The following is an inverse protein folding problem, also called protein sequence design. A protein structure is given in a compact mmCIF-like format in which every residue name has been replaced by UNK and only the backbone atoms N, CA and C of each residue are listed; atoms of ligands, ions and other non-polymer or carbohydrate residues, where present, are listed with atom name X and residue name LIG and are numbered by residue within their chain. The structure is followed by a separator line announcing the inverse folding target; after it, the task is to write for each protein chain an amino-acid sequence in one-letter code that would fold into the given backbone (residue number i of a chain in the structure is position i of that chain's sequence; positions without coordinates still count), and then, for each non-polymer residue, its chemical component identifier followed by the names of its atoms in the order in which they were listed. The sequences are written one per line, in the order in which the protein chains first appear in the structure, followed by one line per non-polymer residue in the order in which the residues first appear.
data_IF_199410326006
#
_entry.id   IF_199410326006
#
_cell.length_a   1.000
_cell.length_b   1.000
_cell.length_c   1.000
_cell.angle_alpha   90.00
_cell.angle_beta   90.00
_cell.angle_gamma   90.00
#
_symmetry.space_group_name_H-M   'P 1'
#
loop_
_entity.id
_entity.type
_entity.pdbx_description
1 polymer ?
#
# COMPACT_ATOMS: atom_id res chain seq x y z
N UNK A 1 -28.77 61.50 -3.73
CA UNK A 1 -28.61 61.28 -5.01
C UNK A 1 -29.51 59.82 -4.93
N UNK A 2 -30.88 59.83 -5.40
CA UNK A 2 -31.91 58.75 -5.55
C UNK A 2 -31.70 57.75 -6.80
N UNK A 3 -30.92 57.09 -6.06
CA UNK A 3 -30.14 55.48 -7.60
C UNK A 3 -31.91 55.36 -7.69
N UNK A 4 -31.86 55.54 -9.20
CA UNK A 4 -33.48 54.94 -9.44
C UNK A 4 -33.32 53.40 -9.38
N UNK A 5 -34.88 52.70 -8.98
CA UNK A 5 -34.94 51.53 -8.65
C UNK A 5 -34.38 50.60 -9.71
N UNK A 6 -34.79 50.94 -11.18
CA UNK A 6 -34.43 50.22 -12.17
C UNK A 6 -33.13 50.04 -12.48
N UNK A 7 -32.02 50.79 -12.08
CA UNK A 7 -30.42 50.72 -12.09
C UNK A 7 -30.09 49.57 -12.60
N UNK A 8 -29.97 48.15 -11.58
CA UNK A 8 -29.77 47.12 -12.41
C UNK A 8 -30.36 46.11 -13.16
N UNK A 9 -31.49 47.34 -14.09
CA UNK A 9 -31.83 46.09 -15.05
C UNK A 9 -30.48 46.88 -16.21
N UNK A 10 -30.20 46.15 -16.92
CA UNK A 10 -28.77 46.26 -18.29
C UNK A 10 -30.12 46.54 -19.55
N UNK A 11 -29.73 47.75 -20.36
CA UNK A 11 -30.92 48.15 -21.42
C UNK A 11 -30.01 47.05 -22.45
N UNK A 12 -28.72 46.92 -22.60
CA UNK A 12 -27.67 46.20 -23.66
C UNK A 12 -27.83 45.00 -23.46
N UNK A 13 -28.18 44.25 -22.24
CA UNK A 13 -28.33 42.68 -22.63
C UNK A 13 -29.50 42.03 -22.18
N UNK A 14 -30.23 41.59 -23.78
CA UNK A 14 -31.22 41.08 -23.75
C UNK A 14 -31.92 39.90 -23.70
N UNK A 15 -30.40 38.92 -23.18
CA UNK A 15 -30.44 37.86 -22.03
C UNK A 15 -31.44 38.41 -20.70
N UNK A 16 -30.76 39.04 -19.95
CA UNK A 16 -31.54 39.45 -18.75
C UNK A 16 -32.74 40.20 -19.00
N UNK A 17 -33.07 40.90 -20.21
CA UNK A 17 -34.70 41.86 -20.46
C UNK A 17 -35.40 40.75 -20.72
N UNK A 18 -34.85 39.14 -21.59
CA UNK A 18 -35.32 38.54 -22.04
C UNK A 18 -35.96 37.72 -20.42
N UNK A 19 -35.17 37.20 -19.76
CA UNK A 19 -35.67 36.83 -18.43
C UNK A 19 -35.88 37.33 -17.42
N UNK A 20 -36.38 38.81 -17.40
CA UNK A 20 -37.18 39.23 -16.67
C UNK A 20 -38.66 39.38 -17.03
N UNK A 21 -38.93 39.64 -18.52
CA UNK A 21 -40.30 39.39 -18.81
C UNK A 21 -40.40 38.18 -19.10
N UNK A 22 -40.02 36.99 -19.21
CA UNK A 22 -40.64 35.49 -18.88
C UNK A 22 -40.80 35.48 -17.73
N UNK A 23 -39.70 36.04 -16.70
CA UNK A 23 -40.17 35.98 -14.68
C UNK A 23 -41.32 36.39 -14.79
N UNK A 24 -41.76 37.91 -15.39
CA UNK A 24 -42.95 39.03 -14.89
C UNK A 24 -44.31 37.84 -15.23
N UNK A 25 -43.84 37.50 -16.56
CA UNK A 25 -45.24 36.77 -17.55
C UNK A 25 -45.79 35.76 -16.71
N UNK A 26 -44.89 34.92 -15.88
CA UNK A 26 -45.10 33.87 -14.84
C UNK A 26 -45.75 33.92 -13.80
N UNK A 27 -45.27 34.88 -12.97
CA UNK A 27 -45.61 35.87 -11.28
C UNK A 27 -46.75 36.70 -11.78
N UNK A 28 -47.15 36.81 -12.89
CA UNK A 28 -48.06 38.68 -13.13
C UNK A 28 -48.95 38.31 -14.47
N UNK A 29 -49.48 37.62 -14.07
CA UNK A 29 -50.89 37.54 -15.85
C UNK A 29 -50.52 38.71 -16.36
N UNK A 30 -51.71 39.65 -15.36
CA UNK A 30 -51.47 40.58 -16.50
C UNK A 30 -50.12 41.26 -17.46
N UNK A 31 -48.86 41.26 -16.53
CA UNK A 31 -47.36 41.31 -17.18
C UNK A 31 -47.55 40.18 -18.48
N UNK A 32 -48.30 39.28 -18.74
CA UNK A 32 -47.92 38.17 -19.76
C UNK A 32 -48.64 38.93 -20.93
N UNK A 33 -49.71 39.57 -20.83
CA UNK A 33 -50.26 40.19 -22.17
C UNK A 33 -49.02 40.95 -22.81
N UNK A 34 -48.56 41.80 -22.58
CA UNK A 34 -47.37 43.00 -22.72
C UNK A 34 -46.86 42.80 -23.21
N UNK A 35 -46.13 41.31 -23.45
CA UNK A 35 -44.43 40.79 -23.61
C UNK A 35 -45.10 39.46 -24.35
N UNK A 36 -45.94 38.97 -24.97
CA UNK A 36 -46.53 37.51 -25.64
C UNK A 36 -45.63 37.51 -27.23
N UNK A 37 -44.53 37.00 -27.04
CA UNK A 37 -44.13 36.90 -28.77
C UNK A 37 -42.89 37.73 -29.25
N UNK A 38 -42.38 37.98 -27.98
CA UNK A 38 -41.55 38.99 -28.30
C UNK A 38 -40.07 38.74 -28.36
N UNK A 39 -38.81 38.99 -29.44
CA UNK A 39 -37.47 39.02 -29.08
C UNK A 39 -37.20 40.53 -29.04
N UNK A 40 -36.24 40.35 -27.90
CA UNK A 40 -35.13 41.48 -26.74
C UNK A 40 -34.16 41.77 -27.08
N UNK A 41 -33.97 41.84 -28.46
CA UNK A 41 -33.02 42.07 -29.35
C UNK A 41 -32.40 43.52 -29.47
N UNK A 42 -34.10 44.49 -29.65
CA UNK A 42 -34.26 45.84 -29.86
C UNK A 42 -34.40 46.76 -28.49
N UNK A 43 -33.10 47.77 -28.47
CA UNK A 43 -32.86 48.46 -27.71
C UNK A 43 -34.71 49.43 -26.88
N UNK A 44 -35.29 50.13 -27.92
CA UNK A 44 -36.73 50.40 -27.34
C UNK A 44 -37.69 49.34 -27.03
N UNK A 45 -37.00 47.98 -26.37
CA UNK A 45 -37.75 47.59 -26.13
C UNK A 45 -37.58 47.45 -24.75
N UNK A 46 -36.30 47.30 -24.33
CA UNK A 46 -35.85 47.56 -22.89
C UNK A 46 -36.61 48.78 -22.14
N UNK A 47 -36.76 49.67 -22.98
CA UNK A 47 -37.09 50.90 -22.32
C UNK A 47 -38.89 51.08 -22.18
N UNK A 48 -39.45 50.12 -23.05
CA UNK A 48 -40.90 49.58 -22.69
C UNK A 48 -41.41 48.41 -21.71
N UNK A 49 -40.42 47.90 -21.23
CA UNK A 49 -40.25 46.96 -20.46
C UNK A 49 -40.11 47.61 -19.16
N UNK A 50 -39.05 48.54 -19.02
CA UNK A 50 -38.57 49.22 -17.64
C UNK A 50 -40.40 50.55 -17.65
N UNK A 51 -40.39 51.06 -18.57
CA UNK A 51 -41.66 51.78 -18.62
C UNK A 51 -43.12 51.09 -17.71
N UNK A 52 -43.38 50.12 -18.17
CA UNK A 52 -44.21 48.95 -17.66
C UNK A 52 -43.95 48.49 -16.33
N UNK A 53 -43.05 48.24 -16.11
CA UNK A 53 -42.18 48.26 -14.69
C UNK A 53 -43.03 49.28 -13.61
N UNK A 54 -42.68 50.40 -14.41
CA UNK A 54 -43.27 51.91 -13.87
C UNK A 54 -43.94 52.02 -13.71
N UNK A 55 -45.23 51.47 -14.25
CA UNK A 55 -46.59 51.59 -14.49
C UNK A 55 -47.26 50.80 -13.31
N UNK A 56 -46.64 49.88 -12.89
CA UNK A 56 -47.01 48.50 -12.37
C UNK A 56 -46.73 48.97 -10.80
N UNK A 57 -45.34 49.80 -10.71
CA UNK A 57 -45.12 49.79 -9.08
C UNK A 57 -45.84 50.87 -7.94
N UNK A 58 -46.96 51.32 -8.86
CA UNK A 58 -48.16 51.42 -7.40
C UNK A 58 -48.61 50.87 -6.46
N UNK A 59 -48.60 49.32 -7.31
CA UNK A 59 -49.49 48.21 -6.34
C UNK A 59 -48.34 47.65 -5.54
N UNK A 60 -48.55 47.66 -4.33
CA UNK A 60 -47.99 47.39 -3.45
C UNK A 60 -47.17 46.17 -3.30
N UNK A 61 -48.48 44.76 -3.87
CA UNK A 61 -48.66 43.56 -4.37
C UNK A 61 -47.35 43.27 -5.40
N UNK A 62 -46.92 44.36 -6.03
CA UNK A 62 -46.02 44.60 -7.31
C UNK A 62 -44.56 44.47 -7.09
N UNK A 63 -44.63 46.04 -6.07
CA UNK A 63 -42.96 45.79 -5.44
C UNK A 63 -42.67 45.06 -4.84
N UNK A 64 -43.36 44.24 -3.79
CA UNK A 64 -43.00 43.13 -3.50
C UNK A 64 -42.30 41.99 -4.21
N UNK A 65 -42.62 41.81 -5.36
CA UNK A 65 -42.73 40.83 -6.21
C UNK A 65 -41.73 41.63 -7.08
N UNK A 66 -41.44 42.78 -7.21
CA UNK A 66 -40.22 43.37 -7.92
C UNK A 66 -38.69 43.02 -7.14
N UNK A 67 -38.63 43.10 -5.77
CA UNK A 67 -37.92 42.65 -4.51
C UNK A 67 -37.44 41.13 -5.29
N UNK A 68 -38.21 40.31 -5.07
CA UNK A 68 -38.33 39.16 -5.51
C UNK A 68 -37.56 38.70 -6.79
N UNK A 69 -37.67 39.08 -7.39
CA UNK A 69 -37.21 39.31 -8.78
C UNK A 69 -35.95 39.89 -8.94
N UNK A 70 -35.50 40.87 -8.33
CA UNK A 70 -34.19 41.31 -8.14
C UNK A 70 -33.25 40.33 -8.02
N UNK A 71 -33.72 39.64 -6.78
CA UNK A 71 -33.15 38.91 -5.97
C UNK A 71 -33.13 37.24 -6.77
N UNK A 72 -33.80 37.04 -7.69
CA UNK A 72 -34.08 36.01 -8.46
C UNK A 72 -33.24 35.74 -9.60
N UNK A 73 -32.70 37.36 -9.97
CA UNK A 73 -31.73 37.48 -10.80
C UNK A 73 -30.05 37.16 -10.70
N UNK A 74 -29.93 37.87 -9.36
CA UNK A 74 -28.61 37.73 -9.01
C UNK A 74 -28.88 36.20 -8.72
N UNK A 75 -29.47 35.73 -8.19
CA UNK A 75 -28.87 34.25 -8.05
C UNK A 75 -29.02 33.57 -8.83
N UNK A 76 -29.59 33.66 -10.46
CA UNK A 76 -29.14 33.12 -11.71
C UNK A 76 -27.83 33.57 -12.12
N UNK A 77 -27.31 34.97 -11.67
CA UNK A 77 -26.38 35.14 -12.03
C UNK A 77 -25.05 34.33 -11.42
N UNK A 78 -24.89 34.07 -10.42
CA UNK A 78 -24.33 33.57 -9.31
C UNK A 78 -24.42 31.75 -9.87
N UNK A 79 -25.58 31.25 -10.22
CA UNK A 79 -25.27 30.24 -9.98
C UNK A 79 -25.11 29.91 -12.23
N UNK A 80 -24.96 30.92 -12.93
CA UNK A 80 -24.30 30.72 -14.36
C UNK A 80 -22.73 31.52 -14.22
N UNK A 81 -21.89 31.62 -12.96
CA UNK A 81 -20.56 31.66 -12.56
C UNK A 81 -20.18 30.15 -13.20
N UNK A 82 -18.98 30.18 -14.18
CA UNK A 82 -18.43 28.68 -14.49
C UNK A 82 -17.70 27.86 -13.17
N UNK A 83 -17.19 29.07 -12.85
CA UNK A 83 -15.65 28.74 -11.33
C UNK A 83 -16.53 27.95 -10.34
N UNK A 84 -18.30 27.96 -10.16
CA UNK A 84 -18.95 27.51 -8.76
C UNK A 84 -20.17 27.37 -9.52
N UNK A 85 -19.88 25.57 -8.95
CA UNK A 85 -20.91 24.93 -8.92
C UNK A 85 -21.77 24.36 -7.79
N UNK A 86 -23.03 24.59 -7.43
CA UNK A 86 -23.73 24.62 -6.26
C UNK A 86 -24.25 23.06 -5.86
N UNK A 87 -23.72 22.18 -5.18
CA UNK A 87 -24.53 21.27 -5.24
C UNK A 87 -25.61 20.77 -3.83
N UNK A 88 -26.41 20.64 -3.71
CA UNK A 88 -27.67 19.98 -2.67
C UNK A 88 -26.85 18.53 -1.74
N UNK A 89 -26.73 18.35 -0.52
CA UNK A 89 -26.24 17.00 0.01
C UNK A 89 -27.46 17.34 1.23
N UNK A 90 -27.86 15.89 0.80
CA UNK A 90 -28.65 15.72 2.52
C UNK A 90 -27.49 14.55 3.43
N UNK A 91 -27.76 15.16 4.65
CA UNK A 91 -26.17 15.05 5.39
C UNK A 91 -27.24 14.88 6.75
N UNK A 92 -26.82 13.87 7.43
CA UNK A 92 -27.81 13.44 8.90
C UNK A 92 -27.10 14.77 9.63
N UNK A 93 -28.37 15.29 10.68
CA UNK A 93 -28.03 15.78 11.39
C UNK A 93 -26.92 15.87 12.38
N UNK A 94 -26.48 14.94 12.93
CA UNK A 94 -25.52 14.62 13.78
C UNK A 94 -24.49 15.15 12.95
N UNK A 95 -23.47 14.98 11.57
CA UNK A 95 -23.29 15.57 10.93
C UNK A 95 -23.11 17.14 10.83
N UNK A 96 -24.16 17.50 10.71
CA UNK A 96 -24.23 18.85 10.33
C UNK A 96 -23.43 19.55 11.38
N UNK A 97 -24.41 18.98 12.66
CA UNK A 97 -24.10 19.25 14.14
C UNK A 97 -22.75 20.00 13.90
N UNK A 98 -21.83 18.29 14.03
CA UNK A 98 -20.60 18.95 14.37
C UNK A 98 -19.79 19.56 13.81
N UNK A 99 -20.49 19.86 11.98
CA UNK A 99 -18.82 20.71 10.88
C UNK A 99 -19.28 22.24 11.28
N UNK A 100 -21.01 22.36 11.98
CA UNK A 100 -21.41 23.66 12.34
C UNK A 100 -20.30 24.04 13.89
N UNK A 101 -20.40 23.07 14.41
CA UNK A 101 -19.56 23.46 15.85
C UNK A 101 -17.34 23.66 15.50
N UNK A 102 -17.09 23.00 14.24
CA UNK A 102 -16.05 22.87 13.93
C UNK A 102 -15.93 24.42 12.85
N UNK A 103 -16.86 24.94 11.95
CA UNK A 103 -16.80 25.77 11.23
C UNK A 103 -17.05 27.42 12.21
N UNK A 104 -17.70 27.00 13.29
CA UNK A 104 -17.36 28.08 14.64
C UNK A 104 -16.09 28.20 15.42
N UNK A 105 -15.93 27.11 15.60
CA UNK A 105 -14.28 26.68 15.76
C UNK A 105 -13.32 27.92 15.60
N UNK A 106 -13.26 27.66 14.05
CA UNK A 106 -12.29 28.25 13.37
C UNK A 106 -12.97 29.54 12.77
N UNK A 107 -13.87 29.92 13.07
CA UNK A 107 -14.05 30.97 12.29
C UNK A 107 -14.80 31.33 10.73
N UNK A 108 -15.35 30.23 10.48
CA UNK A 108 -14.99 29.77 9.29
C UNK A 108 -16.74 29.66 8.44
N UNK A 109 -16.93 29.54 6.88
CA UNK A 109 -18.06 29.30 6.80
C UNK A 109 -17.56 27.49 6.44
N UNK A 110 -19.20 27.09 6.80
CA UNK A 110 -19.16 25.20 6.87
C UNK A 110 -18.62 24.73 5.55
N UNK A 111 -18.93 25.62 4.16
CA UNK A 111 -18.45 25.25 3.13
C UNK A 111 -16.54 25.18 2.88
N UNK A 112 -16.03 26.40 3.47
CA UNK A 112 -14.55 26.51 3.48
C UNK A 112 -13.86 25.20 4.60
N UNK A 113 -14.62 25.20 5.81
CA UNK A 113 -14.34 24.01 6.66
C UNK A 113 -14.76 22.48 6.12
N UNK A 114 -15.64 22.74 5.41
CA UNK A 114 -15.51 20.90 4.50
C UNK A 114 -14.32 20.96 3.62
N UNK A 115 -14.49 22.22 3.03
CA UNK A 115 -12.89 21.97 1.77
C UNK A 115 -12.18 21.69 2.63
N UNK A 116 -11.42 22.60 3.57
CA UNK A 116 -10.50 21.95 4.79
C UNK A 116 -10.62 20.62 4.78
N UNK A 117 -10.99 20.36 5.46
CA UNK A 117 -11.30 18.96 5.61
C UNK A 117 -10.95 17.60 5.03
N UNK A 118 -12.01 18.20 3.37
CA UNK A 118 -11.73 17.11 2.57
C UNK A 118 -9.98 17.10 1.98
N UNK A 119 -9.70 18.14 1.38
CA UNK A 119 -8.25 18.48 1.42
C UNK A 119 -7.16 17.55 2.25
N UNK A 120 -7.53 17.79 3.68
CA UNK A 120 -6.47 17.50 5.18
C UNK A 120 -6.76 15.99 4.81
N UNK A 121 -8.11 15.41 4.68
CA UNK A 121 -7.88 13.91 4.80
C UNK A 121 -7.20 13.28 3.09
N UNK A 122 -7.41 14.06 1.85
CA UNK A 122 -6.57 13.57 0.62
C UNK A 122 -4.94 13.73 0.93
N UNK A 123 -4.85 14.63 1.52
CA UNK A 123 -3.29 14.79 1.83
C UNK A 123 -2.88 13.62 2.31
N UNK A 124 -3.54 13.30 3.74
CA UNK A 124 -3.42 11.93 4.59
C UNK A 124 -3.73 10.97 3.96
N UNK A 125 -4.69 10.88 3.54
CA UNK A 125 -4.66 9.77 2.56
C UNK A 125 -3.34 9.14 1.64
N UNK A 126 -2.75 10.49 0.80
CA UNK A 126 -1.89 10.64 0.33
C UNK A 126 -0.56 10.21 1.21
N UNK A 127 0.17 10.62 1.99
CA UNK A 127 0.91 10.09 2.75
C UNK A 127 1.19 9.23 3.13
N UNK A 128 -0.04 8.24 3.46
CA UNK A 128 -0.26 7.27 4.07
C UNK A 128 0.05 5.85 2.72
N UNK A 129 -0.87 6.38 1.56
CA UNK A 129 0.22 6.07 0.15
C UNK A 129 1.33 5.57 0.31
N UNK A 130 1.84 6.84 0.36
CA UNK A 130 3.65 6.52 0.15
C UNK A 130 4.36 5.93 0.92
N UNK A 131 3.83 5.99 2.40
CA UNK A 131 4.85 5.43 3.62
C UNK A 131 4.61 3.78 3.13
N UNK A 132 2.93 3.44 2.87
CA UNK A 132 2.45 1.93 2.56
C UNK A 132 3.40 1.30 1.16
N UNK A 133 4.19 2.27 0.41
CA UNK A 133 4.57 1.77 -1.06
C UNK A 133 6.09 1.92 -0.72
N UNK A 134 6.54 2.39 0.39
CA UNK A 134 7.92 2.62 0.82
C UNK A 134 8.32 1.31 1.70
N UNK A 135 7.37 0.90 2.52
CA UNK A 135 7.07 -0.39 3.29
C UNK A 135 7.00 -1.29 2.24
N UNK A 136 6.42 -1.57 1.48
CA UNK A 136 5.97 -2.85 0.89
C UNK A 136 7.51 -3.02 -0.22
N UNK A 137 8.34 -1.32 -0.74
CA UNK A 137 9.55 -1.90 -1.54
C UNK A 137 10.58 -2.31 -0.55
N UNK A 138 10.89 -1.83 0.72
CA UNK A 138 11.46 -2.41 1.13
C UNK A 138 11.23 -3.98 1.78
N UNK A 139 10.17 -4.24 2.09
CA UNK A 139 9.77 -5.81 2.25
C UNK A 139 10.20 -6.70 1.24
N UNK A 140 9.64 -6.02 -0.30
CA UNK A 140 10.42 -7.21 -1.09
C UNK A 140 11.77 -7.45 -1.20
N UNK A 141 12.22 -6.09 -1.13
CA UNK A 141 13.83 -6.05 -0.74
C UNK A 141 14.57 -7.30 -0.28
N UNK A 142 13.88 -6.85 0.91
CA UNK A 142 14.45 -8.04 2.02
C UNK A 142 13.90 -9.22 2.21
N UNK A 143 13.07 -9.68 1.49
CA UNK A 143 12.24 -10.87 1.12
C UNK A 143 13.16 -11.57 -0.50
N UNK A 144 13.63 -10.58 -0.93
CA UNK A 144 14.74 -10.83 -1.90
C UNK A 144 16.03 -11.43 -1.11
N UNK A 145 16.58 -10.71 -0.44
CA UNK A 145 18.11 -10.79 0.22
C UNK A 145 18.13 -11.76 0.96
N UNK A 146 16.52 -12.11 1.44
CA UNK A 146 16.56 -13.89 2.45
C UNK A 146 16.47 -14.87 1.48
N UNK A 147 16.13 -14.53 0.35
CA UNK A 147 15.82 -15.80 -0.90
C UNK A 147 17.39 -16.21 -1.58
N UNK A 148 17.93 -15.10 -1.44
CA UNK A 148 19.49 -15.08 -2.38
C UNK A 148 20.16 -15.80 -0.92
N UNK A 149 19.98 -15.21 0.19
CA UNK A 149 21.02 -15.90 1.44
C UNK A 149 20.59 -17.40 1.70
N UNK A 150 19.51 -17.85 1.83
CA UNK A 150 18.79 -19.21 1.52
C UNK A 150 19.64 -20.13 0.36
N UNK A 151 20.10 -19.17 -0.88
CA UNK A 151 20.32 -20.15 -1.73
C UNK A 151 21.78 -20.21 -1.82
N UNK A 152 22.21 -19.32 -1.63
CA UNK A 152 23.66 -19.46 -1.14
C UNK A 152 24.38 -20.56 -0.37
N UNK A 153 23.55 -20.60 1.09
CA UNK A 153 23.10 -21.50 2.46
C UNK A 153 23.27 -23.07 1.30
N UNK A 154 21.96 -23.27 0.86
CA UNK A 154 21.95 -24.24 0.24
C UNK A 154 22.82 -24.94 -0.72
N UNK A 155 23.68 -24.07 -1.64
CA UNK A 155 24.82 -24.54 -2.41
C UNK A 155 25.74 -25.30 -1.16
N UNK A 156 26.15 -23.94 -0.26
CA UNK A 156 26.99 -24.41 0.08
C UNK A 156 27.15 -25.73 1.10
N UNK A 157 25.88 -26.27 1.53
CA UNK A 157 25.51 -27.48 1.75
C UNK A 157 25.78 -28.28 0.52
N UNK A 158 24.90 -28.56 -0.28
CA UNK A 158 25.47 -29.06 -1.44
C UNK A 158 26.74 -29.29 -1.76
N UNK A 159 27.90 -28.43 -1.82
CA UNK A 159 29.25 -28.60 -1.89
C UNK A 159 29.76 -29.39 -0.77
N UNK A 160 28.92 -29.32 0.90
CA UNK A 160 30.11 -29.75 1.60
C UNK A 160 29.09 -31.60 1.63
N UNK A 161 28.08 -31.61 1.03
CA UNK A 161 27.60 -32.96 1.11
C UNK A 161 28.21 -33.81 -0.18
N UNK A 162 28.41 -33.19 -1.46
CA UNK A 162 29.63 -33.50 -2.03
C UNK A 162 30.46 -33.85 -2.06
N UNK A 163 31.66 -33.60 -1.65
CA UNK A 163 32.64 -33.52 -0.73
C UNK A 163 32.87 -34.47 -0.01
N UNK A 164 31.93 -34.74 1.08
CA UNK A 164 31.83 -35.94 1.71
C UNK A 164 31.32 -36.98 0.85
N UNK A 165 30.65 -37.40 0.52
CA UNK A 165 30.32 -38.43 -0.97
C UNK A 165 31.26 -39.16 -1.27
N UNK A 166 32.11 -37.97 -1.74
CA UNK A 166 33.64 -38.41 -2.42
C UNK A 166 34.77 -39.16 -1.56
N UNK A 167 34.50 -38.02 -0.46
CA UNK A 167 35.57 -38.88 0.64
C UNK A 167 35.43 -40.23 0.98
N UNK A 168 33.58 -40.17 1.34
CA UNK A 168 33.19 -41.36 1.55
C UNK A 168 33.40 -42.65 0.47
N UNK A 169 32.95 -42.60 -0.55
CA UNK A 169 33.47 -43.14 -1.57
C UNK A 169 34.52 -44.01 -2.13
N UNK A 170 36.09 -42.70 -1.74
CA UNK A 170 37.22 -43.30 -1.62
C UNK A 170 38.05 -43.85 -0.46
N UNK A 171 37.12 -43.62 0.51
CA UNK A 171 37.33 -45.13 1.46
C UNK A 171 36.96 -45.92 1.66
N UNK A 172 35.96 -45.97 0.94
CA UNK A 172 35.34 -47.16 0.34
C UNK A 172 36.05 -48.31 -0.80
N UNK A 173 36.89 -47.34 -1.88
CA UNK A 173 37.48 -47.75 -2.47
C UNK A 173 39.00 -48.60 -2.03
N UNK A 174 39.73 -47.94 -1.01
CA UNK A 174 40.46 -48.06 -0.52
C UNK A 174 40.75 -49.13 0.20
N UNK A 175 39.65 -49.31 1.07
CA UNK A 175 39.08 -50.51 1.88
C UNK A 175 39.35 -51.96 1.09
N UNK A 176 38.22 -51.95 0.04
CA UNK A 176 37.99 -52.79 -0.99
C UNK A 176 39.83 -53.28 -1.25
N UNK A 177 40.34 -52.02 -1.34
CA UNK A 177 41.41 -52.41 -2.47
C UNK A 177 42.63 -53.36 -1.47
N UNK A 178 42.21 -52.73 -0.12
CA UNK A 178 43.40 -53.46 1.08
C UNK A 178 42.96 -55.06 1.76
N UNK A 179 41.39 -54.87 1.31
CA UNK A 179 40.83 -56.26 1.46
C UNK A 179 41.16 -57.38 0.60
N UNK A 180 41.15 -56.97 -0.91
CA UNK A 180 41.62 -57.49 -1.46
C UNK A 180 42.99 -57.71 -1.65
N UNK A 181 44.11 -57.36 -1.10
CA UNK A 181 45.45 -57.33 -0.97
C UNK A 181 45.85 -58.56 0.16
N UNK A 182 44.94 -58.59 1.17
CA UNK A 182 45.12 -59.36 2.11
C UNK A 182 44.18 -60.45 2.21
N UNK A 183 43.45 -60.84 0.95
CA UNK A 183 43.03 -61.95 1.23
C UNK A 183 42.34 -62.64 1.63
N UNK A 184 41.54 -61.94 2.90
CA UNK A 184 40.15 -62.53 3.23
C UNK A 184 39.32 -61.83 3.38
N UNK A 185 37.86 -62.81 3.35
CA UNK A 185 37.17 -62.48 3.09
C UNK A 185 36.39 -61.17 4.15
N UNK A 186 35.37 -60.30 3.98
CA UNK A 186 34.78 -59.23 4.37
C UNK A 186 34.26 -59.04 5.96
N UNK A 187 34.77 -60.21 6.86
CA UNK A 187 33.90 -60.32 8.15
C UNK A 187 35.89 -60.62 9.22
N UNK A 188 36.86 -61.22 8.58
CA UNK A 188 37.92 -61.19 9.25
C UNK A 188 38.29 -59.81 10.13
N UNK A 189 38.64 -60.19 11.33
CA UNK A 189 39.22 -58.86 12.03
C UNK A 189 40.75 -58.84 11.74
N UNK A 190 41.17 -57.21 11.50
CA UNK A 190 41.87 -56.53 11.51
C UNK A 190 43.09 -57.16 12.36
N UNK A 191 44.47 -57.44 11.98
CA UNK A 191 45.50 -58.21 13.10
C UNK A 191 45.89 -56.81 13.48
N UNK A 192 46.20 -56.55 14.70
CA UNK A 192 46.65 -55.27 15.33
C UNK A 192 48.09 -54.25 14.52
N UNK A 193 48.43 -54.88 13.93
CA UNK A 193 49.91 -54.38 12.98
C UNK A 193 48.58 -53.90 11.74
N UNK A 194 47.90 -54.36 11.46
CA UNK A 194 47.00 -53.46 9.93
C UNK A 194 45.80 -52.64 10.83
N UNK A 195 45.70 -52.53 11.92
CA UNK A 195 44.90 -51.16 12.20
C UNK A 195 45.46 -50.16 12.74
N UNK A 196 47.05 -50.75 13.14
CA UNK A 196 48.17 -49.24 13.25
C UNK A 196 48.34 -48.55 11.52
N UNK A 197 47.82 -49.31 10.62
CA UNK A 197 48.50 -48.76 9.39
C UNK A 197 47.37 -48.04 8.98
N UNK A 198 46.08 -48.91 9.37
CA UNK A 198 44.91 -48.48 8.63
C UNK A 198 44.32 -46.78 9.31
N UNK A 199 44.76 -46.53 11.12
CA UNK A 199 44.50 -45.54 11.33
C UNK A 199 45.83 -44.52 10.57
N UNK A 200 46.84 -44.63 10.62
CA UNK A 200 48.14 -43.84 9.97
C UNK A 200 47.94 -43.63 8.68
N UNK A 201 46.78 -44.07 7.46
CA UNK A 201 46.00 -44.00 6.28
C UNK A 201 44.75 -43.29 6.60
N UNK A 202 44.09 -43.13 7.45
CA UNK A 202 43.06 -42.29 7.97
C UNK A 202 42.96 -40.75 8.41
N UNK A 203 44.00 -40.90 9.42
CA UNK A 203 44.48 -39.39 10.29
C UNK A 203 44.05 -38.32 9.23
N UNK A 204 45.57 -38.59 8.70
CA UNK A 204 46.00 -37.55 7.22
C UNK A 204 44.09 -36.63 6.66
N UNK A 205 43.79 -38.26 6.32
CA UNK A 205 42.44 -37.63 5.55
C UNK A 205 41.36 -36.85 6.31
N UNK A 206 41.18 -37.47 7.95
CA UNK A 206 40.07 -36.78 9.22
C UNK A 206 40.86 -35.48 9.18
N UNK A 207 41.84 -35.09 9.25
CA UNK A 207 42.73 -33.52 9.50
C UNK A 207 42.52 -32.99 7.87
N UNK A 208 42.49 -33.69 7.09
CA UNK A 208 41.52 -32.68 5.98
C UNK A 208 40.38 -32.51 5.60
N UNK A 209 39.44 -33.47 6.35
CA UNK A 209 37.81 -33.10 6.19
C UNK A 209 37.36 -32.12 7.22
N UNK A 210 37.75 -32.39 8.57
CA UNK A 210 37.72 -31.61 10.10
C UNK A 210 37.78 -29.83 9.37
N UNK A 211 38.29 -29.40 8.84
CA UNK A 211 38.14 -28.02 8.43
C UNK A 211 36.92 -27.67 7.34
N UNK A 212 36.09 -28.61 6.69
CA UNK A 212 35.25 -28.44 6.57
C UNK A 212 33.58 -28.46 6.87
N UNK A 213 34.27 -29.41 8.00
CA UNK A 213 33.31 -30.00 8.66
C UNK A 213 32.86 -28.40 10.05
N UNK A 214 33.77 -27.91 10.41
CA UNK A 214 34.15 -26.99 10.96
C UNK A 214 33.42 -25.40 10.72
N UNK A 215 33.58 -25.07 8.88
CA UNK A 215 32.61 -24.49 8.37
C UNK A 215 31.33 -24.83 8.66
N UNK A 216 30.66 -26.11 8.76
CA UNK A 216 29.36 -26.37 8.67
C UNK A 216 28.58 -26.14 9.80
N UNK A 217 29.31 -26.37 11.16
CA UNK A 217 29.03 -25.62 12.60
C UNK A 217 28.97 -24.22 12.53
N UNK A 218 29.83 -23.01 12.27
CA UNK A 218 29.79 -22.02 11.91
C UNK A 218 28.09 -21.53 11.12
N UNK A 219 27.57 -22.65 10.54
CA UNK A 219 26.20 -22.13 9.61
C UNK A 219 25.22 -22.49 10.35
N UNK A 220 25.01 -23.57 11.43
CA UNK A 220 24.29 -24.07 11.93
C UNK A 220 24.53 -25.58 12.75
N UNK A 221 25.22 -25.61 13.83
CA UNK A 221 25.41 -26.76 14.12
C UNK A 221 26.21 -25.96 15.90
N UNK A 222 24.76 -26.40 17.17
CA UNK A 222 25.67 -26.50 18.88
C UNK A 222 25.35 -27.75 18.95
N UNK A 223 26.48 -28.80 17.97
CA UNK A 223 26.78 -30.02 18.76
C UNK A 223 28.18 -30.15 18.75
N UNK A 224 28.66 -31.31 19.24
CA UNK A 224 30.35 -31.42 19.54
C UNK A 224 30.47 -32.00 18.44
N UNK A 225 32.02 -31.56 18.51
CA UNK A 225 33.08 -31.94 17.24
C UNK A 225 33.06 -33.28 16.71
N UNK A 226 32.74 -33.70 15.79
CA UNK A 226 32.72 -35.08 15.11
C UNK A 226 34.18 -36.25 15.23
N UNK A 227 35.41 -34.85 15.59
CA UNK A 227 36.20 -35.87 16.31
C UNK A 227 36.13 -36.42 17.62
N UNK A 228 35.16 -35.19 18.19
CA UNK A 228 34.54 -35.60 19.67
C UNK A 228 34.04 -36.96 19.41
N UNK A 229 32.66 -37.25 18.77
CA UNK A 229 31.97 -38.34 18.70
C UNK A 229 32.90 -39.54 18.12
N UNK A 230 33.65 -39.45 17.18
CA UNK A 230 34.47 -40.25 16.46
C UNK A 230 35.61 -40.86 17.85
N UNK A 231 35.78 -39.99 18.64
CA UNK A 231 36.81 -40.35 19.84
C UNK A 231 36.44 -41.23 20.60
N UNK A 232 34.87 -40.63 20.94
CA UNK A 232 33.95 -41.62 21.62
C UNK A 232 33.41 -42.56 21.20
N UNK A 233 33.39 -43.33 19.73
CA UNK A 233 32.95 -44.45 19.24
C UNK A 233 34.37 -45.20 19.05
N UNK A 234 35.74 -44.68 19.26
CA UNK A 234 36.85 -45.13 19.17
C UNK A 234 37.24 -45.88 20.87
N UNK A 235 36.55 -44.70 21.51
CA UNK A 235 37.13 -45.64 22.81
C UNK A 235 35.86 -46.77 23.35
N UNK A 236 34.31 -46.07 22.99
CA UNK A 236 33.22 -47.57 22.93
C UNK A 236 33.67 -48.64 22.32
N UNK A 237 34.57 -48.74 21.05
CA UNK A 237 34.94 -50.24 20.67
C UNK A 237 36.70 -50.49 21.14
N UNK A 238 37.12 -50.10 21.68
CA UNK A 238 38.44 -50.13 22.46
C UNK A 238 37.39 -50.90 23.72
N UNK A 239 36.90 -50.59 24.27
CA UNK A 239 36.35 -51.16 25.55
C UNK A 239 35.39 -52.22 25.03
N UNK A 240 34.95 -52.05 24.06
CA UNK A 240 34.44 -53.44 23.34
C UNK A 240 35.30 -54.89 23.41
N UNK A 241 36.66 -54.59 22.60
CA UNK A 241 37.46 -55.29 22.48
C UNK A 241 38.81 -55.39 23.55
N UNK A 242 38.63 -54.76 24.87
CA UNK A 242 39.23 -55.09 25.66
C UNK A 242 38.47 -55.96 27.00
N UNK A 243 36.98 -56.22 26.75
CA UNK A 243 36.37 -56.97 27.13
C UNK A 243 36.55 -58.74 27.55
N UNK A 244 36.80 -58.71 28.86
CA UNK A 244 37.03 -60.59 29.02
C UNK A 244 36.35 -61.14 28.02
N UNK A 245 36.81 -62.25 27.50
CA UNK A 245 36.35 -63.14 26.87
C UNK A 245 35.67 -63.92 28.55
N UNK A 246 34.24 -64.10 28.60
CA UNK A 246 33.83 -65.21 29.74
C UNK A 246 34.63 -66.40 28.96
N UNK A 247 35.13 -67.42 30.41
CA UNK A 247 35.59 -68.44 30.09
C UNK A 247 34.15 -69.49 30.55
N UNK A 248 33.63 -70.00 29.82
CA UNK A 248 32.55 -70.98 29.99
C UNK A 248 31.38 -69.81 29.49
N UNK A 249 30.41 -70.66 28.44
CA UNK A 249 30.02 -71.74 28.54
C UNK A 249 29.40 -71.92 27.22
N UNK A 250 28.89 -73.03 26.60
CA UNK A 250 29.70 -74.65 26.17
C UNK A 250 30.49 -74.66 24.65
#
# INVERSE_FOLDING_TARGET
MTTSPHTWIDHNNPAQLKWIANYLSRTQPDFSLAFMGDDFAHPERADHLITEIKNHMDSPAFREQYGKLRNAWRQKKVRQQRDKKSATFVLPVATLTTLEKLAKKHNHSKVKELSTVISDAWHDHLRATEIAHKANSTYRQELKNQRASYEQREQAYQRVVEKLLAAVAEQIDKRCALEAKIGGADSSPLESGDIATYEALIEPHKAAIEPHLTNLTLVRFKGESLSKQLANLVQARKKAAEAPKIPGEP
#
